data_IF_547631515228
#
_entry.id   IF_547631515228
#
_cell.length_a   1.000
_cell.length_b   1.000
_cell.length_c   1.000
_cell.angle_alpha   90.00
_cell.angle_beta   90.00
_cell.angle_gamma   90.00
#
_symmetry.space_group_name_H-M   'P 1'
#
loop_
_entity.id
_entity.type
_entity.pdbx_description
1 polymer ?
#
# COMPACT_ATOMS: atom_id res chain seq x y z
N UNK A 1 19.70 2.46 -6.47
CA UNK A 1 17.69 2.24 -6.35
C UNK A 1 17.28 3.46 -6.02
N UNK A 2 16.20 3.57 -7.39
CA UNK A 2 15.29 4.95 -7.23
C UNK A 2 14.01 4.15 -7.15
N UNK A 3 12.69 4.45 -6.93
CA UNK A 3 11.42 4.20 -5.85
C UNK A 3 10.63 4.86 -7.00
N UNK A 4 9.49 3.88 -7.60
CA UNK A 4 9.08 4.35 -8.35
C UNK A 4 7.32 3.74 -8.36
N UNK A 5 5.90 4.65 -8.41
CA UNK A 5 4.61 4.08 -8.21
C UNK A 5 4.47 4.22 -9.69
N UNK A 6 3.11 3.74 -9.76
CA UNK A 6 2.05 3.54 -11.03
C UNK A 6 1.14 2.63 -10.75
N UNK A 7 -0.05 3.27 -10.91
CA UNK A 7 -1.26 2.69 -10.49
C UNK A 7 -2.03 2.56 -11.67
N UNK A 8 -1.79 3.19 -12.82
CA UNK A 8 -2.35 3.64 -13.82
C UNK A 8 -1.92 2.52 -15.37
N UNK A 9 -3.21 2.00 -15.65
CA UNK A 9 -2.69 0.32 -16.56
C UNK A 9 -2.02 1.54 -17.66
N UNK A 10 -2.22 2.21 -17.97
CA UNK A 10 -1.72 2.79 -19.62
C UNK A 10 0.03 3.02 -19.68
N UNK A 11 0.00 3.63 -18.32
CA UNK A 11 1.24 4.41 -17.75
C UNK A 11 2.04 3.27 -16.81
N UNK A 12 1.64 2.35 -16.76
CA UNK A 12 2.59 0.95 -16.23
C UNK A 12 3.25 0.59 -16.99
N UNK A 13 3.43 0.40 -17.89
CA UNK A 13 4.36 -0.23 -19.36
C UNK A 13 5.51 0.68 -19.15
N UNK A 14 5.12 2.04 -19.55
CA UNK A 14 6.13 2.89 -19.66
C UNK A 14 7.01 2.96 -18.24
N UNK A 15 6.35 3.28 -17.33
CA UNK A 15 6.89 3.26 -16.09
C UNK A 15 8.09 2.01 -15.58
N UNK A 16 7.48 0.63 -15.95
CA UNK A 16 8.51 -0.58 -16.22
C UNK A 16 9.50 -0.35 -17.11
N UNK A 17 9.24 0.00 -18.36
CA UNK A 17 10.29 0.40 -19.48
C UNK A 17 11.64 1.18 -18.61
N UNK A 18 11.07 2.00 -18.37
CA UNK A 18 11.77 3.49 -17.90
C UNK A 18 13.03 2.61 -16.70
N UNK A 19 12.50 1.62 -16.17
CA UNK A 19 13.04 1.21 -14.62
C UNK A 19 14.17 0.54 -15.32
N UNK A 20 15.17 1.02 -14.31
CA UNK A 20 16.87 0.72 -14.10
C UNK A 20 17.07 -1.10 -13.38
N UNK A 21 17.67 -1.27 -13.01
CA UNK A 21 17.96 -2.79 -12.81
C UNK A 21 18.28 -1.98 -11.03
N UNK A 22 17.28 -2.77 -10.11
CA UNK A 22 17.93 -2.42 -8.90
C UNK A 22 16.47 -1.28 -8.87
N UNK A 23 15.93 -1.11 -9.45
CA UNK A 23 14.72 0.10 -9.04
C UNK A 23 13.82 -0.69 -8.52
N UNK A 24 13.25 -0.29 -7.38
CA UNK A 24 12.18 -0.90 -7.18
C UNK A 24 10.56 -0.17 -7.88
N UNK A 25 10.01 -0.97 -8.46
CA UNK A 25 8.40 -0.34 -9.56
C UNK A 25 7.38 -1.02 -7.86
N UNK A 26 6.52 -0.03 -7.56
CA UNK A 26 5.37 -0.57 -6.91
C UNK A 26 3.91 -0.13 -8.31
N UNK A 27 3.53 -1.52 -8.65
CA UNK A 27 2.26 -1.32 -9.61
C UNK A 27 1.30 -1.83 -9.28
N UNK A 28 -0.08 -1.17 -10.02
CA UNK A 28 -0.98 -2.31 -10.17
C UNK A 28 -1.16 -3.05 -11.66
N UNK A 29 -0.96 -4.06 -11.34
CA UNK A 29 -1.01 -5.19 -12.33
C UNK A 29 -1.71 -6.06 -12.98
N UNK A 30 -3.21 -5.25 -12.13
CA UNK A 30 -4.52 -6.07 -12.74
C UNK A 30 -4.58 -5.19 -14.75
N UNK A 31 -4.73 -6.20 -15.55
CA UNK A 31 -4.88 -5.29 -17.00
C UNK A 31 -3.48 -5.94 -17.59
N UNK A 32 -2.58 -5.74 -16.59
CA UNK A 32 -1.08 -5.64 -17.46
C UNK A 32 -0.72 -7.34 -17.36
N UNK A 33 -0.15 -7.82 -19.14
CA UNK A 33 0.17 -8.73 -19.31
C UNK A 33 1.60 -9.38 -18.69
N UNK A 34 1.44 -10.46 -18.09
CA UNK A 34 2.94 -11.34 -17.50
C UNK A 34 3.73 -10.98 -18.33
N UNK A 35 3.87 -10.81 -19.67
CA UNK A 35 5.42 -10.73 -20.31
C UNK A 35 5.72 -9.27 -19.96
N UNK A 36 5.11 -8.10 -19.54
CA UNK A 36 5.44 -6.74 -19.54
C UNK A 36 6.32 -6.87 -18.39
N UNK A 37 5.82 -7.29 -17.25
CA UNK A 37 6.46 -7.65 -15.97
C UNK A 37 7.70 -8.26 -15.91
N UNK A 38 7.46 -9.77 -16.16
CA UNK A 38 8.81 -10.51 -16.52
C UNK A 38 9.67 -9.45 -17.60
N UNK A 39 9.73 -8.86 -18.13
CA UNK A 39 10.45 -8.15 -19.15
C UNK A 39 11.37 -7.32 -18.18
N UNK A 40 10.57 -6.24 -17.25
CA UNK A 40 11.12 -5.60 -16.20
C UNK A 40 12.07 -6.46 -15.08
N UNK A 41 11.75 -7.67 -14.73
CA UNK A 41 12.27 -8.74 -13.78
C UNK A 41 13.41 -9.37 -13.92
N UNK A 42 13.37 -9.38 -15.54
CA UNK A 42 14.62 -9.99 -16.33
C UNK A 42 15.86 -8.96 -16.27
N UNK A 43 15.32 -7.72 -16.43
CA UNK A 43 16.34 -6.28 -16.58
C UNK A 43 16.81 -6.06 -14.71
N UNK A 44 16.49 -7.01 -14.26
CA UNK A 44 16.59 -6.65 -12.68
C UNK A 44 15.98 -5.31 -11.67
N UNK A 45 14.63 -5.06 -12.39
CA UNK A 45 13.83 -4.62 -12.06
C UNK A 45 13.15 -5.37 -10.67
N UNK A 46 12.59 -4.73 -9.43
CA UNK A 46 12.17 -5.29 -8.19
C UNK A 46 11.02 -4.71 -8.23
N UNK A 47 9.92 -5.77 -8.29
CA UNK A 47 8.13 -5.61 -8.30
C UNK A 47 7.22 -5.64 -7.79
N UNK A 48 7.04 -4.62 -7.06
CA UNK A 48 5.78 -4.75 -5.75
C UNK A 48 4.73 -4.72 -6.53
N UNK A 49 3.79 -5.28 -6.42
CA UNK A 49 1.97 -5.20 -7.16
C UNK A 49 1.00 -4.89 -5.77
N UNK A 50 0.30 -3.35 -6.40
CA UNK A 50 -0.61 -3.55 -5.46
C UNK A 50 -2.23 -4.31 -5.45
N UNK A 51 -2.11 -4.47 -3.54
CA UNK A 51 -2.99 -5.03 -3.11
C UNK A 51 -4.39 -3.93 -2.21
N UNK A 52 -5.50 -3.88 -2.67
CA UNK A 52 -6.53 -3.11 -1.22
C UNK A 52 -7.04 -4.15 -0.71
N UNK A 53 -6.26 -4.25 0.45
CA UNK A 53 -6.58 -5.12 1.42
C UNK A 53 -7.94 -5.10 2.31
N UNK A 54 -8.22 -3.15 2.36
CA UNK A 54 -9.29 -2.91 3.58
C UNK A 54 -10.50 -2.48 2.95
N UNK A 55 -10.62 -2.19 1.09
CA UNK A 55 -11.27 -1.40 0.44
C UNK A 55 -11.68 -1.89 -0.95
N UNK A 56 -12.76 -1.78 -1.60
CA UNK A 56 -13.10 -2.13 -2.64
C UNK A 56 -13.19 -1.41 -3.48
N UNK A 57 -12.67 -0.99 -5.07
CA UNK A 57 -12.83 0.34 -5.75
C UNK A 57 -13.82 -0.41 -6.29
N UNK A 58 -14.77 0.49 -7.13
CA UNK A 58 -15.42 0.15 -8.19
C UNK A 58 -15.46 -0.08 -9.64
N UNK A 59 -14.11 0.31 -9.85
CA UNK A 59 -13.24 0.53 -11.03
C UNK A 59 -12.96 -1.64 -11.44
N UNK A 60 -13.26 -2.06 -10.68
CA UNK A 60 -12.27 -3.18 -10.13
C UNK A 60 -13.16 -4.76 -11.63
N UNK A 61 -12.64 -5.60 -11.79
CA UNK A 61 -13.49 -6.45 -12.72
C UNK A 61 -14.00 -7.43 -11.79
N UNK A 62 -13.46 -7.11 -10.10
CA UNK A 62 -13.98 -8.49 -9.60
C UNK A 62 -15.07 -7.55 -8.09
N UNK A 63 -15.28 -5.95 -8.85
CA UNK A 63 -16.03 -5.68 -7.80
C UNK A 63 -17.94 -5.95 -7.67
N UNK A 64 -18.46 -6.73 -9.10
CA UNK A 64 -19.96 -7.15 -8.46
C UNK A 64 -19.88 -8.33 -7.97
N UNK A 65 -18.63 -9.14 -7.62
CA UNK A 65 -18.41 -10.62 -6.66
C UNK A 65 -18.21 -9.86 -5.34
N UNK A 66 -18.30 -9.01 -5.24
CA UNK A 66 -17.54 -8.60 -3.70
C UNK A 66 -18.22 -7.35 -3.24
N UNK A 67 -19.18 -6.45 -3.82
CA UNK A 67 -19.87 -5.29 -3.51
C UNK A 67 -20.64 -5.84 -2.02
N UNK A 68 -21.27 -6.82 -2.11
CA UNK A 68 -22.11 -7.31 -0.85
C UNK A 68 -21.30 -7.54 0.72
N UNK A 69 -20.17 -7.42 0.48
CA UNK A 69 -18.94 -6.94 1.53
C UNK A 69 -18.76 -5.42 1.96
N UNK A 70 -19.12 -4.80 1.60
CA UNK A 70 -19.24 -3.47 1.84
C UNK A 70 -19.51 -3.00 2.90
N UNK A 71 -18.91 -1.78 3.37
CA UNK A 71 -19.52 -1.37 5.15
C UNK A 71 -19.69 -0.19 5.10
N UNK A 72 -18.79 0.77 4.46
CA UNK A 72 -19.63 2.27 4.12
C UNK A 72 -18.50 2.57 2.80
N UNK A 73 -19.20 4.06 2.83
CA UNK A 73 -18.44 4.59 1.34
C UNK A 73 -16.46 4.70 1.98
N UNK A 74 -15.69 4.51 0.96
CA UNK A 74 -14.58 5.26 1.32
C UNK A 74 -14.57 6.96 1.51
N UNK A 75 -13.85 8.14 2.09
CA UNK A 75 -13.85 8.98 2.33
C UNK A 75 -12.86 9.59 1.20
N UNK A 76 -11.84 9.37 0.83
CA UNK A 76 -10.78 10.00 -0.02
C UNK A 76 -11.22 9.80 -1.10
N UNK A 77 -11.71 8.85 -2.14
CA UNK A 77 -11.35 8.57 -2.99
C UNK A 77 -12.85 8.22 -3.21
N UNK A 78 -13.90 8.67 -4.68
CA UNK A 78 -14.81 8.71 -5.27
C UNK A 78 -15.36 7.13 -6.37
N UNK A 79 -16.33 5.99 -5.43
CA UNK A 79 -15.93 5.09 -6.17
C UNK A 79 -15.30 3.89 -5.04
N UNK A 80 -14.76 4.11 -4.25
CA UNK A 80 -14.23 3.37 -3.29
C UNK A 80 -15.11 3.03 -2.11
N UNK A 81 -15.04 1.93 -1.05
CA UNK A 81 -15.63 1.45 -0.21
C UNK A 81 -15.00 0.77 0.79
N UNK A 82 -14.84 0.86 1.96
CA UNK A 82 -14.85 -0.05 2.86
C UNK A 82 -15.34 -1.06 2.91
N UNK A 83 -14.58 -2.46 3.42
CA UNK A 83 -14.92 -3.46 2.74
C UNK A 83 -14.74 -4.66 3.88
N UNK A 84 -15.68 -5.47 4.17
CA UNK A 84 -15.25 -6.18 5.53
C UNK A 84 -14.57 -7.36 5.08
N UNK A 85 -12.98 -7.35 5.74
CA UNK A 85 -12.12 -8.05 5.61
C UNK A 85 -12.54 -9.26 6.13
N UNK A 86 -13.24 -10.05 6.84
CA UNK A 86 -13.87 -10.60 8.18
C UNK A 86 -13.72 -12.31 7.25
N UNK A 87 -14.62 -11.68 5.80
CA UNK A 87 -14.80 -12.57 5.32
C UNK A 87 -13.98 -13.39 4.23
N UNK A 88 -14.55 -14.73 4.91
CA UNK A 88 -12.73 -15.88 3.86
C UNK A 88 -12.82 -15.79 2.52
N UNK A 89 -14.19 -15.59 1.38
CA UNK A 89 -13.84 -14.91 0.29
C UNK A 89 -12.89 -14.22 -0.18
N UNK A 90 -12.93 -13.36 0.71
CA UNK A 90 -12.32 -12.20 0.69
C UNK A 90 -10.35 -12.18 1.12
N UNK A 91 -10.54 -12.43 2.15
CA UNK A 91 -9.26 -13.36 2.21
C UNK A 91 -8.08 -14.02 1.55
N UNK A 92 -9.44 -15.01 0.67
CA UNK A 92 -8.51 -15.80 -0.16
C UNK A 92 -8.71 -15.18 -1.57
N UNK A 93 -9.71 -14.06 -1.88
CA UNK A 93 -9.44 -13.13 -2.88
C UNK A 93 -7.95 -12.46 -2.88
N UNK A 94 -7.49 -11.78 -1.93
CA UNK A 94 -6.47 -10.93 -1.32
C UNK A 94 -4.75 -12.17 -2.15
N UNK A 95 -5.10 -13.47 -1.13
CA UNK A 95 -3.98 -14.32 -1.33
C UNK A 95 -3.66 -14.87 -2.80
N UNK A 96 -5.34 -15.08 -3.51
CA UNK A 96 -5.25 -14.96 -4.67
C UNK A 96 -4.61 -14.38 -5.82
N UNK A 97 -4.55 -13.20 -5.45
CA UNK A 97 -4.14 -12.04 -6.17
C UNK A 97 -2.54 -11.91 -6.18
N UNK A 98 -2.09 -11.78 -4.61
CA UNK A 98 -0.88 -12.06 -3.85
C UNK A 98 -0.31 -13.57 -4.90
N UNK A 99 -0.81 -14.73 -5.46
CA UNK A 99 -0.33 -16.08 -5.88
C UNK A 99 -0.16 -15.07 -7.34
N UNK A 100 -1.31 -14.50 -8.16
CA UNK A 100 -0.91 -14.00 -9.41
C UNK A 100 -0.42 -13.27 -9.74
N UNK A 101 0.16 -12.36 -8.47
CA UNK A 101 1.33 -11.31 -8.28
C UNK A 101 2.59 -11.91 -8.65
N UNK A 102 3.34 -13.06 -7.86
CA UNK A 102 4.54 -13.81 -7.80
C UNK A 102 4.26 -14.53 -9.10
N UNK A 103 3.13 -15.23 -9.90
CA UNK A 103 3.01 -15.62 -11.06
C UNK A 103 3.78 -14.58 -12.68
N UNK A 104 3.49 -13.72 -12.08
CA UNK A 104 3.74 -12.46 -12.94
C UNK A 104 5.19 -11.99 -12.91
N UNK A 105 5.82 -12.47 -11.54
CA UNK A 105 7.14 -12.25 -11.06
C UNK A 105 7.50 -10.94 -10.06
N UNK A 106 6.50 -10.74 -9.08
CA UNK A 106 6.61 -10.10 -8.39
C UNK A 106 7.36 -10.28 -7.44
N UNK A 107 8.35 -9.55 -6.38
CA UNK A 107 8.66 -10.28 -5.03
C UNK A 107 7.53 -9.58 -3.64
N UNK A 108 6.87 -8.54 -4.10
CA UNK A 108 6.62 -8.24 -2.89
C UNK A 108 4.83 -7.82 -2.93
N UNK A 109 4.06 -7.61 -2.69
CA UNK A 109 2.65 -7.00 -2.41
C UNK A 109 2.74 -5.56 -1.75
N UNK A 110 2.01 -4.58 -2.35
CA UNK A 110 2.12 -3.15 -1.84
C UNK A 110 0.53 -3.32 -0.99
N UNK A 111 0.18 -3.51 0.58
CA UNK A 111 -0.97 -3.81 0.79
C UNK A 111 -0.89 -2.29 1.23
N UNK A 112 -2.17 -2.05 0.62
CA UNK A 112 -3.55 -0.76 1.10
C UNK A 112 -4.49 -1.14 1.76
N UNK A 113 -4.66 0.05 2.53
CA UNK A 113 -5.63 0.34 3.37
C UNK A 113 -6.15 -0.88 4.45
N UNK A 114 -4.70 -1.49 4.90
CA UNK A 114 -4.74 -1.86 6.33
C UNK A 114 -5.66 -0.98 7.37
N UNK A 115 -5.72 0.15 7.27
CA UNK A 115 -6.20 1.22 8.42
C UNK A 115 -7.95 0.76 8.43
N UNK A 116 -8.72 0.16 7.45
CA UNK A 116 -9.59 -0.86 8.12
C UNK A 116 -9.96 -1.32 9.31
N UNK A 117 -8.70 -1.78 10.15
CA UNK A 117 -8.50 -2.57 11.17
C UNK A 117 -9.03 -0.71 12.12
N UNK A 118 -8.26 0.09 12.39
CA UNK A 118 -8.66 1.54 12.98
C UNK A 118 -10.24 1.82 12.60
N UNK A 119 -10.39 2.22 11.02
CA UNK A 119 -11.65 2.79 10.54
C UNK A 119 -13.29 2.08 11.48
N UNK A 120 -12.46 0.57 11.45
CA UNK A 120 -14.44 -0.30 11.48
C UNK A 120 -15.15 -0.08 12.81
N UNK A 121 -14.15 1.35 13.57
CA UNK A 121 -14.69 1.86 15.18
C UNK A 121 -15.26 3.05 14.67
N UNK A 122 -15.02 3.47 13.74
CA UNK A 122 -15.79 5.19 13.44
C UNK A 122 -16.67 4.93 12.36
N UNK A 123 -17.00 3.83 12.12
CA UNK A 123 -17.99 3.73 10.82
C UNK A 123 -19.53 3.70 11.36
N UNK A 124 -19.89 4.25 11.57
CA UNK A 124 -21.72 5.00 12.24
C UNK A 124 -22.77 4.05 11.44
N UNK A 125 -22.63 3.37 10.30
CA UNK A 125 -23.67 2.68 9.57
C UNK A 125 -23.03 1.99 8.34
N UNK A 126 -23.40 0.77 8.05
CA UNK A 126 -23.09 -0.12 7.07
C UNK A 126 -24.22 -0.27 6.42
N UNK A 127 -23.71 -0.49 5.18
CA UNK A 127 -24.37 -0.38 3.39
C UNK A 127 -25.09 -2.00 3.71
N UNK A 128 -24.16 -2.45 3.47
CA UNK A 128 -24.64 -4.37 2.66
C UNK A 128 -24.77 -4.81 4.16
N UNK A 129 -24.13 -5.25 5.26
CA UNK A 129 -23.80 -5.96 6.33
C UNK A 129 -23.33 -5.49 7.73
N UNK A 130 -23.46 -5.93 8.89
CA UNK A 130 -23.21 -6.10 10.07
C UNK A 130 -21.40 -5.33 10.38
N UNK A 131 -21.24 -4.15 11.18
CA UNK A 131 -19.84 -4.03 11.04
C UNK A 131 -19.32 -5.24 11.97
N UNK A 132 -18.22 -5.55 11.48
CA UNK A 132 -16.99 -6.52 12.34
C UNK A 132 -16.48 -5.66 13.46
N UNK A 133 -16.19 -6.88 14.19
CA UNK A 133 -15.22 -6.17 15.35
C UNK A 133 -14.03 -5.87 15.06
N UNK A 134 -13.29 -5.37 15.77
CA UNK A 134 -11.76 -4.95 15.59
C UNK A 134 -10.90 -6.20 15.54
N UNK A 135 -11.15 -6.62 16.85
CA UNK A 135 -10.39 -8.51 16.62
C UNK A 135 -10.66 -9.14 15.81
N UNK A 136 -12.05 -9.59 15.36
CA UNK A 136 -11.79 -9.73 13.79
C UNK A 136 -11.19 -9.56 12.53
N UNK A 137 -11.32 -8.03 12.60
CA UNK A 137 -11.00 -7.02 11.47
C UNK A 137 -9.16 -7.58 11.87
N UNK A 138 -9.09 -7.65 12.71
CA UNK A 138 -7.24 -7.87 12.64
C UNK A 138 -6.59 -9.46 12.38
N UNK A 139 -7.81 -10.31 13.21
CA UNK A 139 -7.34 -11.57 12.58
C UNK A 139 -7.38 -11.75 11.23
N UNK A 140 -8.11 -11.30 10.41
CA UNK A 140 -8.44 -11.13 8.61
C UNK A 140 -7.19 -10.65 8.20
N UNK A 141 -6.94 -9.47 8.67
CA UNK A 141 -5.79 -8.74 8.22
C UNK A 141 -4.56 -9.77 8.09
N UNK A 142 -4.48 -10.15 9.78
CA UNK A 142 -2.91 -10.82 9.41
C UNK A 142 -2.89 -12.05 8.81
N UNK A 143 -4.44 -12.67 8.71
CA UNK A 143 -4.19 -14.27 8.12
C UNK A 143 -4.00 -13.59 6.20
N UNK A 144 -4.18 -12.34 5.54
CA UNK A 144 -3.29 -11.71 4.69
C UNK A 144 -2.31 -11.27 4.62
N UNK A 145 -1.80 -10.88 5.46
CA UNK A 145 -0.31 -10.67 5.43
C UNK A 145 0.46 -11.84 5.89
N UNK A 146 0.21 -12.94 6.50
CA UNK A 146 0.73 -14.18 6.67
C UNK A 146 0.56 -15.16 5.54
N UNK A 147 -0.50 -15.04 4.72
CA UNK A 147 -0.73 -16.01 3.14
C UNK A 147 -0.23 -15.35 2.17
N UNK A 148 0.57 -14.02 2.31
CA UNK A 148 1.19 -13.65 1.64
C UNK A 148 2.85 -13.99 1.52
N UNK A 149 3.15 -13.63 2.52
CA UNK A 149 4.49 -13.83 3.34
C UNK A 149 4.65 -15.62 3.23
N UNK A 150 3.20 -16.38 3.53
CA UNK A 150 4.09 -17.60 3.68
C UNK A 150 4.28 -18.33 2.08
N UNK A 151 3.36 -17.63 0.85
CA UNK A 151 4.04 -17.99 -0.55
C UNK A 151 5.12 -17.43 -1.19
N UNK A 152 5.98 -16.75 -0.07
CA UNK A 152 7.44 -16.17 -0.41
C UNK A 152 7.44 -14.58 -0.58
N UNK A 153 6.49 -13.99 -0.36
CA UNK A 153 6.52 -12.62 -0.60
C UNK A 153 6.84 -11.63 0.54
N UNK A 154 7.16 -10.72 -0.17
CA UNK A 154 7.50 -9.20 1.01
C UNK A 154 6.32 -8.53 0.94
N UNK A 155 5.57 -8.42 2.24
CA UNK A 155 4.40 -7.69 2.50
C UNK A 155 5.20 -6.44 2.90
N UNK A 156 4.58 -4.95 1.97
CA UNK A 156 5.02 -3.69 2.49
C UNK A 156 3.56 -3.13 2.74
N UNK A 157 3.00 -2.69 3.96
CA UNK A 157 1.82 -2.24 3.90
C UNK A 157 2.24 -0.78 3.54
N UNK A 158 0.62 -0.20 3.11
CA UNK A 158 0.84 1.62 3.47
C UNK A 158 0.19 2.19 4.32
N UNK A 159 0.84 3.10 5.10
CA UNK A 159 -0.20 3.62 6.58
C UNK A 159 -0.48 2.12 7.36
N UNK A 160 -1.43 2.43 7.88
CA UNK A 160 -1.91 0.73 8.42
C UNK A 160 -1.37 0.83 9.72
N UNK A 161 -0.73 1.95 10.33
CA UNK A 161 -0.06 1.95 11.71
C UNK A 161 -0.40 1.07 12.75
N UNK A 162 -2.01 1.89 13.07
CA UNK A 162 -2.63 0.82 14.56
C UNK A 162 -2.66 -0.96 14.29
N UNK A 163 -2.70 -1.37 12.81
CA UNK A 163 -2.05 -3.00 12.47
C UNK A 163 -1.03 -3.18 12.37
N UNK A 164 -0.44 -2.31 12.09
CA UNK A 164 0.83 -2.49 11.53
C UNK A 164 2.02 -2.92 13.14
N UNK A 165 1.65 -1.56 14.36
CA UNK A 165 2.33 -1.81 15.68
C UNK A 165 1.86 -3.00 16.35
N UNK A 166 0.32 -3.21 16.22
CA UNK A 166 -0.32 -4.73 16.66
C UNK A 166 0.33 -5.77 16.05
N UNK A 167 0.59 -6.08 14.46
CA UNK A 167 0.79 -7.47 14.28
C UNK A 167 2.52 -7.12 14.25
N UNK A 168 3.32 -6.66 14.78
CA UNK A 168 4.74 -6.71 15.16
C UNK A 168 4.80 -7.02 16.25
N UNK A 169 4.23 -7.23 17.54
CA UNK A 169 4.75 -7.64 18.45
C UNK A 169 4.19 -9.17 18.33
N UNK A 170 3.51 -9.67 17.54
CA UNK A 170 2.94 -11.15 17.67
C UNK A 170 3.86 -11.50 16.23
N UNK A 171 4.41 -10.99 15.48
CA UNK A 171 5.13 -11.40 13.81
C UNK A 171 6.13 -10.47 14.06
N UNK A 172 6.96 -10.26 14.49
CA UNK A 172 8.18 -9.24 14.39
C UNK A 172 8.85 -9.26 13.25
N UNK A 173 8.91 -10.63 12.72
CA UNK A 173 10.02 -10.99 11.47
C UNK A 173 9.29 -11.00 10.06
N UNK A 174 8.28 -10.96 10.03
CA UNK A 174 7.23 -11.11 8.84
C UNK A 174 7.36 -9.43 8.07
N UNK A 175 6.35 -8.46 8.80
CA UNK A 175 6.81 -7.31 8.20
C UNK A 175 8.52 -6.62 8.18
N UNK A 176 9.05 -6.33 6.73
CA UNK A 176 10.35 -5.89 6.55
C UNK A 176 10.52 -4.36 5.92
N UNK A 177 9.28 -4.01 5.91
CA UNK A 177 9.19 -2.61 5.09
C UNK A 177 7.97 -1.92 5.15
N UNK A 178 8.16 -0.66 5.03
CA UNK A 178 6.76 -0.14 5.41
C UNK A 178 6.56 1.16 4.12
N UNK A 179 5.76 1.41 4.03
CA UNK A 179 5.12 3.03 3.21
C UNK A 179 4.46 3.36 3.99
N UNK A 180 4.61 5.09 3.79
CA UNK A 180 3.74 6.30 4.40
C UNK A 180 3.34 6.89 3.38
N UNK A 181 2.73 7.24 2.64
CA UNK A 181 2.47 8.36 2.49
C UNK A 181 1.92 9.77 2.86
N UNK A 182 2.09 11.07 2.64
CA UNK A 182 2.13 12.34 2.86
C UNK A 182 2.70 12.24 4.25
N UNK A 183 4.10 12.46 4.78
CA UNK A 183 4.19 12.40 5.96
C UNK A 183 4.56 13.61 6.26
N UNK A 184 4.69 14.60 5.27
CA UNK A 184 5.24 16.01 5.04
C UNK A 184 4.34 16.75 4.52
N UNK A 185 4.22 16.30 3.07
CA UNK A 185 3.16 17.11 2.47
C UNK A 185 2.26 15.97 1.58
N UNK A 186 0.98 16.12 1.71
CA UNK A 186 -0.43 15.55 0.81
C UNK A 186 -1.31 16.70 0.18
N UNK A 187 -1.28 16.25 -1.07
CA UNK A 187 -2.56 17.37 -1.90
C UNK A 187 -1.42 18.27 -2.58
N UNK A 188 -0.31 18.20 -2.52
CA UNK A 188 0.82 19.39 -2.51
C UNK A 188 0.76 20.86 -1.53
N UNK A 189 0.23 20.06 -0.34
CA UNK A 189 -0.20 21.02 0.89
C UNK A 189 0.82 20.81 2.38
N UNK A 190 1.07 20.96 2.51
CA UNK A 190 2.34 20.59 3.79
C UNK A 190 1.21 20.07 5.05
N UNK A 191 1.38 18.99 5.89
CA UNK A 191 0.36 18.87 6.51
C UNK A 191 0.54 19.61 7.80
N UNK A 192 -0.71 19.25 8.60
CA UNK A 192 -0.90 19.87 9.96
C UNK A 192 0.60 19.39 10.66
N UNK A 193 1.01 20.17 11.97
CA UNK A 193 2.19 19.46 12.74
C UNK A 193 1.53 18.39 13.04
N UNK A 194 0.34 17.91 13.69
CA UNK A 194 -0.37 16.83 14.59
C UNK A 194 0.17 15.86 13.11
N UNK A 195 -0.32 15.70 12.49
CA UNK A 195 -0.28 15.30 11.36
C UNK A 195 1.05 14.37 10.65
N UNK A 196 1.92 15.30 10.56
CA UNK A 196 3.32 15.02 10.31
C UNK A 196 4.17 14.27 11.38
N UNK A 197 3.49 14.86 12.75
CA UNK A 197 4.57 14.75 13.99
C UNK A 197 4.17 12.92 14.15
N UNK A 198 2.17 12.73 14.06
CA UNK A 198 1.72 11.29 14.20
C UNK A 198 2.80 10.03 12.81
N UNK A 199 2.67 10.64 11.56
CA UNK A 199 3.24 9.65 10.27
C UNK A 199 4.49 9.67 10.84
N UNK A 200 5.83 10.52 11.14
CA UNK A 200 6.99 10.73 11.46
C UNK A 200 7.43 9.62 12.41
N UNK A 201 6.19 9.95 13.58
CA UNK A 201 6.20 9.06 15.24
C UNK A 201 6.50 7.38 14.10
N UNK A 202 5.45 7.31 13.56
CA UNK A 202 5.14 5.91 13.15
C UNK A 202 6.62 4.89 12.12
N UNK A 203 7.03 6.23 11.53
CA UNK A 203 8.30 6.06 10.32
C UNK A 203 9.56 5.78 11.34
N UNK A 204 9.49 6.61 11.86
CA UNK A 204 10.75 6.46 12.96
C UNK A 204 10.65 5.09 14.02
N UNK A 205 9.48 5.36 14.75
CA UNK A 205 9.34 3.79 14.85
C UNK A 205 9.03 2.55 14.15
N UNK A 206 9.05 2.48 13.12
CA UNK A 206 9.54 1.14 12.35
C UNK A 206 10.79 0.90 11.85
N UNK A 207 11.73 2.20 12.04
CA UNK A 207 13.21 2.45 11.11
C UNK A 207 13.39 1.44 12.71
N UNK A 208 13.51 2.18 13.86
CA UNK A 208 13.64 1.67 14.91
C UNK A 208 13.88 -0.24 15.19
N UNK A 209 12.55 -0.30 14.86
CA UNK A 209 12.12 -1.93 14.73
C UNK A 209 13.11 -2.76 13.62
N UNK A 210 14.02 -2.12 12.95
CA UNK A 210 14.89 -2.57 11.74
C UNK A 210 14.04 -2.33 10.89
N UNK A 211 12.72 -2.00 10.35
CA UNK A 211 12.14 -2.32 9.21
C UNK A 211 12.63 -1.21 8.06
N UNK A 212 12.62 -1.35 6.84
CA UNK A 212 13.03 -0.67 5.42
C UNK A 212 11.71 0.24 5.49
N UNK A 213 11.93 2.20 5.55
CA UNK A 213 10.68 2.81 5.53
C UNK A 213 11.21 3.52 4.11
N UNK A 214 9.96 3.51 4.14
CA UNK A 214 9.15 4.51 2.33
C UNK A 214 8.78 5.23 2.46
N UNK A 215 8.37 6.11 1.85
CA UNK A 215 7.55 7.14 1.54
C UNK A 215 7.35 7.74 0.20
N UNK A 216 6.06 7.99 0.19
CA UNK A 216 5.67 8.92 -1.08
C UNK A 216 5.26 10.29 -0.33
N UNK A 217 5.54 11.48 -0.83
CA UNK A 217 5.45 13.10 -0.74
C UNK A 217 4.87 13.69 -1.87
N UNK A 218 3.92 14.54 -1.86
CA UNK A 218 3.39 15.22 -2.79
C UNK A 218 3.23 16.56 -3.24
N UNK A 219 4.44 16.77 -3.88
CA UNK A 219 5.25 17.67 -4.07
C UNK A 219 5.92 18.28 -5.16
N UNK A 220 5.22 19.82 -5.90
CA UNK A 220 5.51 20.04 -6.81
C UNK A 220 6.54 21.52 -6.57
N UNK A 221 6.85 21.76 -5.16
CA UNK A 221 7.57 22.93 -5.61
C UNK A 221 9.21 22.61 -5.33
N UNK A 222 10.20 23.18 -6.28
CA UNK A 222 11.63 22.44 -5.57
C UNK A 222 11.91 22.99 -3.82
N UNK A 223 11.40 23.82 -3.37
CA UNK A 223 11.58 24.17 -2.29
C UNK A 223 11.47 22.76 -1.36
N UNK A 224 9.98 22.39 -0.98
CA UNK A 224 9.03 21.46 -0.79
C UNK A 224 10.06 20.31 -1.25
N UNK A 225 10.26 20.21 -2.34
CA UNK A 225 11.10 18.58 -2.53
C UNK A 225 12.11 18.45 -1.99
N UNK A 226 13.17 19.63 -1.78
CA UNK A 226 14.31 19.68 -0.81
C UNK A 226 13.99 19.46 0.27
N UNK A 227 13.23 19.92 1.14
CA UNK A 227 13.04 20.01 2.51
C UNK A 227 12.07 18.44 2.49
N UNK A 228 11.85 17.89 1.78
CA UNK A 228 11.57 16.39 2.46
C UNK A 228 13.14 15.28 1.93
N UNK A 229 13.36 15.44 1.04
CA UNK A 229 14.57 14.95 0.68
C UNK A 229 15.61 15.10 2.14
N UNK A 230 16.04 16.27 2.69
CA UNK A 230 16.34 16.34 3.55
C UNK A 230 16.26 15.81 4.88
N UNK A 231 14.67 16.19 4.85
CA UNK A 231 13.99 15.19 6.15
C UNK A 231 14.29 13.52 6.52
N UNK A 232 14.23 12.67 4.84
CA UNK A 232 14.07 11.69 5.15
C UNK A 232 15.36 10.95 5.37
N UNK A 233 16.78 12.34 4.93
CA UNK A 233 18.13 11.50 5.14
C UNK A 233 18.63 11.99 6.56
N UNK A 234 17.64 12.65 6.86
CA UNK A 234 18.37 13.09 8.80
C UNK A 234 17.38 12.24 9.45
N UNK A 235 16.64 11.63 9.20
CA UNK A 235 15.44 10.57 9.66
C UNK A 235 16.25 8.87 9.59
N UNK A 236 17.10 9.10 8.28
CA UNK A 236 17.79 7.76 7.92
C UNK A 236 16.40 7.12 7.38
N UNK A 237 15.64 7.40 6.65
CA UNK A 237 14.56 6.90 5.94
C UNK A 237 15.14 6.38 4.62
N UNK A 238 14.93 5.09 3.76
CA UNK A 238 15.41 4.48 2.92
C UNK A 238 15.24 4.80 1.48
N UNK A 239 14.02 5.35 1.24
CA UNK A 239 12.49 5.05 0.64
C UNK A 239 12.50 6.60 0.24
N UNK A 240 12.33 7.31 -0.90
CA UNK A 240 11.42 8.56 -1.37
C UNK A 240 10.95 8.60 -2.53
N UNK A 241 9.72 8.80 -2.77
CA UNK A 241 9.13 8.94 -3.96
C UNK A 241 8.49 10.31 -3.78
N UNK A 242 8.66 11.53 -4.51
CA UNK A 242 8.20 12.82 -4.69
C UNK A 242 6.90 12.40 -5.99
N UNK A 243 5.95 12.49 -5.72
CA UNK A 243 4.78 12.42 -6.96
C UNK A 243 4.23 13.81 -6.82
N UNK A 244 3.96 14.27 -8.43
CA UNK A 244 3.84 15.33 -8.96
C UNK A 244 1.94 15.28 -9.09
N UNK A 245 1.37 14.01 -9.25
CA UNK A 245 0.46 13.53 -9.23
C UNK A 245 -0.65 12.81 -8.17
N UNK A 246 -1.47 13.01 -7.36
CA UNK A 246 -2.36 12.66 -6.47
C UNK A 246 -2.45 10.88 -6.77
N UNK A 247 -2.70 10.96 -7.91
CA UNK A 247 -3.78 9.67 -8.33
C UNK A 247 -2.51 8.37 -8.96
N UNK A 248 -1.00 8.69 -8.74
CA UNK A 248 -0.11 7.96 -8.55
C UNK A 248 0.43 7.42 -10.37
N UNK A 249 0.04 8.09 -11.12
CA UNK A 249 0.19 7.85 -12.42
C UNK A 249 1.08 7.61 -13.25
N UNK A 250 2.11 7.87 -12.05
CA UNK A 250 3.60 7.73 -12.93
C UNK A 250 4.21 9.03 -13.32
N UNK A 251 5.33 9.37 -13.22
CA UNK A 251 6.28 10.38 -13.46
C UNK A 251 7.38 10.43 -14.75
#
# INVERSE_FOLDING_TARGET
MSLRYCFEEDHVRATLARSKPSDLAVIDSDGIPKSVIQSAVSRGVMVYDYINAGALEKGRSYYDKYKHLRLARYEGWSGEYWIDPTAKEWIDHCINLAVAAKDKGAIGIYLDNSDIYYMVRHIHKSYDRPLPDQTAVYRALRSIVCGINDIGLIVMPNGGDSFVRRFYTEHPNVIKTINQEGALFEDFKRQPKSERQYRTEYMDWARKKGMYVRGIEYCKKTRHIAECKAYYLAHGWKGLYISKHTDLRGD
#
